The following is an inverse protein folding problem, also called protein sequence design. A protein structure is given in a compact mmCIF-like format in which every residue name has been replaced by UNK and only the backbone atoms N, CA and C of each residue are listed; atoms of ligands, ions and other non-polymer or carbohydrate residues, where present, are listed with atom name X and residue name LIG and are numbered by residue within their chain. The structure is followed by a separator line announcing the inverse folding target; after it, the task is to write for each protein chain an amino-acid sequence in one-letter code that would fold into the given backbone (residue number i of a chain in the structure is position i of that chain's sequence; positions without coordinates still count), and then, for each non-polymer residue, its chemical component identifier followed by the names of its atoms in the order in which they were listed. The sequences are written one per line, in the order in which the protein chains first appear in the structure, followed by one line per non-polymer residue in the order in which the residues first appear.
data_IF_175582491890
#
_entry.id   IF_175582491890
#
_cell.length_a   1.000
_cell.length_b   1.000
_cell.length_c   1.000
_cell.angle_alpha   90.00
_cell.angle_beta   90.00
_cell.angle_gamma   90.00
#
_symmetry.space_group_name_H-M   'P 1'
#
loop_
_entity.id
_entity.type
_entity.pdbx_description
1 polymer ?
#
# COMPACT_ATOMS: atom_id res chain seq x y z
N UNK A 1 8.94 -0.03 -11.60
CA UNK A 1 9.95 -0.28 -12.00
C UNK A 1 10.18 1.63 -12.08
N UNK A 2 9.06 2.26 -12.77
CA UNK A 2 9.54 3.74 -13.68
C UNK A 2 10.35 4.46 -12.29
N UNK A 3 9.89 5.08 -11.12
CA UNK A 3 10.93 5.86 -10.55
C UNK A 3 12.51 5.06 -10.95
N UNK A 4 12.79 3.98 -10.74
CA UNK A 4 14.20 2.96 -11.29
C UNK A 4 14.51 4.03 -12.26
N UNK A 5 13.64 3.71 -13.39
CA UNK A 5 14.45 4.25 -14.97
C UNK A 5 14.84 5.94 -14.73
N UNK A 6 13.24 6.61 -13.82
CA UNK A 6 13.59 7.86 -13.69
C UNK A 6 14.71 8.56 -12.74
N UNK A 7 15.74 7.46 -12.32
CA UNK A 7 17.01 7.71 -11.69
C UNK A 7 16.74 8.30 -10.13
N UNK A 8 15.32 8.15 -9.63
CA UNK A 8 14.98 8.52 -8.24
C UNK A 8 15.12 7.68 -7.43
N UNK A 9 15.18 6.38 -7.25
CA UNK A 9 15.54 5.54 -6.74
C UNK A 9 16.34 4.52 -7.50
N UNK A 10 16.79 3.09 -6.75
CA UNK A 10 17.33 2.09 -7.23
C UNK A 10 16.84 0.76 -6.55
N UNK A 11 17.24 -0.44 -6.55
CA UNK A 11 16.43 -1.87 -6.45
C UNK A 11 16.52 -1.68 -5.00
N UNK A 12 17.77 -1.35 -4.58
CA UNK A 12 18.57 -1.57 -3.25
C UNK A 12 18.21 -0.77 -2.35
N UNK A 13 18.00 0.28 -2.93
CA UNK A 13 18.06 1.51 -2.29
C UNK A 13 17.43 1.31 -0.44
N UNK A 14 18.20 1.50 0.63
CA UNK A 14 17.55 1.53 1.79
C UNK A 14 16.48 2.01 2.16
N UNK A 15 15.56 1.50 3.00
CA UNK A 15 14.22 2.49 3.12
C UNK A 15 14.07 3.76 4.12
N UNK A 16 14.75 3.93 5.09
CA UNK A 16 15.09 4.61 5.85
C UNK A 16 14.94 6.31 5.43
N UNK A 17 16.35 6.58 4.70
CA UNK A 17 15.96 7.64 4.01
C UNK A 17 14.79 8.30 3.79
N UNK A 18 13.32 7.60 3.41
CA UNK A 18 12.29 7.69 2.77
C UNK A 18 10.95 7.52 3.82
N UNK A 19 11.44 6.65 4.61
CA UNK A 19 10.48 6.36 5.75
C UNK A 19 11.31 6.37 7.24
N UNK A 20 11.44 7.78 7.62
CA UNK A 20 12.60 7.78 8.38
C UNK A 20 11.99 7.16 10.26
N UNK A 21 10.48 6.33 9.98
CA UNK A 21 10.37 5.33 10.61
C UNK A 21 10.46 4.26 10.59
N UNK A 22 11.53 3.96 9.77
CA UNK A 22 12.73 2.91 9.42
C UNK A 22 14.12 2.69 10.56
N UNK A 23 14.09 4.39 10.49
CA UNK A 23 15.30 4.52 11.51
C UNK A 23 14.79 4.51 13.05
N UNK A 24 15.52 2.80 12.97
CA UNK A 24 16.10 2.29 14.60
C UNK A 24 16.38 1.18 14.48
N UNK A 25 16.89 0.65 15.79
CA UNK A 25 17.75 -0.28 15.79
C UNK A 25 17.85 -1.86 15.35
N UNK A 26 16.53 -1.69 14.86
CA UNK A 26 15.59 -3.29 14.42
C UNK A 26 15.49 -3.67 13.09
N UNK A 27 15.51 -2.22 12.09
CA UNK A 27 15.24 -1.73 10.90
C UNK A 27 16.21 -0.50 10.11
N UNK A 28 16.88 0.06 10.55
CA UNK A 28 17.36 1.07 9.97
C UNK A 28 18.64 0.85 9.15
N UNK A 29 19.23 -0.90 9.14
CA UNK A 29 19.89 -1.53 8.30
C UNK A 29 19.38 -2.41 7.08
N UNK A 30 17.42 -2.53 7.25
CA UNK A 30 16.86 -3.54 6.43
C UNK A 30 16.69 -2.57 5.06
N UNK A 31 17.21 -3.44 3.84
CA UNK A 31 16.79 -2.84 2.71
C UNK A 31 15.44 -3.49 2.08
N UNK A 32 14.76 -3.25 1.69
CA UNK A 32 13.43 -3.38 1.30
C UNK A 32 13.68 -3.64 -0.32
N UNK A 33 14.23 -4.70 -0.82
CA UNK A 33 14.51 -4.88 -2.18
C UNK A 33 13.49 -5.89 -2.89
N UNK A 34 13.31 -5.15 -4.12
CA UNK A 34 12.04 -5.63 -4.79
C UNK A 34 11.97 -7.34 -4.66
N UNK A 35 12.56 -8.04 -4.39
CA UNK A 35 12.37 -9.07 -4.31
C UNK A 35 12.22 -9.63 -2.29
N UNK A 36 12.67 -8.54 -1.76
CA UNK A 36 12.00 -8.73 -0.43
C UNK A 36 11.11 -8.07 0.14
N UNK A 37 10.07 -8.44 -0.55
CA UNK A 37 8.77 -7.87 0.30
C UNK A 37 8.32 -8.54 1.06
N UNK A 38 9.78 -8.14 2.43
CA UNK A 38 9.75 -9.31 3.77
C UNK A 38 10.63 -8.61 4.57
N UNK A 39 10.78 -7.88 6.02
CA UNK A 39 9.93 -8.73 6.39
C UNK A 39 8.66 -8.22 7.22
N UNK A 40 8.16 -8.35 8.56
CA UNK A 40 7.54 -7.41 9.59
C UNK A 40 5.91 -6.96 9.50
N UNK A 41 5.51 -7.62 8.92
CA UNK A 41 4.02 -7.71 9.20
C UNK A 41 3.59 -8.47 8.75
N UNK A 42 3.08 -8.98 9.40
CA UNK A 42 2.21 -10.50 9.42
C UNK A 42 1.74 -11.27 7.95
N UNK A 43 2.36 -12.08 7.21
CA UNK A 43 1.83 -13.33 5.99
C UNK A 43 0.37 -13.44 6.23
N UNK A 44 -0.46 -13.41 5.47
CA UNK A 44 -2.23 -13.53 5.58
C UNK A 44 -2.04 -15.45 6.28
N UNK A 45 -1.62 -15.78 7.48
CA UNK A 45 -1.99 -16.78 8.30
C UNK A 45 -3.27 -16.62 9.20
N UNK A 46 -4.19 -16.91 8.71
CA UNK A 46 -5.60 -17.05 9.03
C UNK A 46 -6.46 -15.78 8.46
N UNK A 47 -7.42 -16.26 7.89
CA UNK A 47 -8.43 -15.80 7.71
C UNK A 47 -8.87 -14.84 9.13
N UNK A 48 -9.86 -13.70 8.95
CA UNK A 48 -10.06 -12.54 9.83
C UNK A 48 -8.74 -11.95 10.60
N UNK A 49 -8.04 -11.15 9.87
CA UNK A 49 -7.38 -9.87 10.27
C UNK A 49 -7.22 -8.86 9.64
N UNK A 50 -7.69 -8.62 8.69
CA UNK A 50 -7.98 -7.20 7.97
C UNK A 50 -9.41 -6.52 8.41
N UNK A 51 -8.97 -5.85 9.50
CA UNK A 51 -10.37 -5.39 10.61
C UNK A 51 -10.33 -3.67 9.56
N UNK A 52 -11.53 -3.69 8.93
CA UNK A 52 -11.81 -2.11 8.72
C UNK A 52 -12.85 -2.08 9.40
N UNK A 53 -13.55 -0.99 10.29
CA UNK A 53 -11.92 0.20 10.90
C UNK A 53 -12.14 0.01 12.45
N UNK A 54 -11.53 0.71 13.35
CA UNK A 54 -11.38 2.09 13.53
C UNK A 54 -10.61 2.63 13.53
N UNK A 55 -9.62 2.90 13.54
CA UNK A 55 -7.98 3.43 13.84
C UNK A 55 -7.15 3.71 12.58
N UNK A 56 -7.32 2.37 11.99
CA UNK A 56 -6.27 1.79 11.07
C UNK A 56 -4.99 1.94 12.05
N UNK A 57 -4.25 2.95 12.25
CA UNK A 57 -2.89 4.04 12.10
C UNK A 57 -2.89 4.15 13.63
N UNK A 58 -3.48 5.16 14.18
CA UNK A 58 -3.88 5.54 15.41
C UNK A 58 -4.50 5.18 16.64
N UNK A 59 -4.31 3.45 17.19
CA UNK A 59 -4.76 2.94 18.61
C UNK A 59 -4.54 3.31 19.40
N UNK A 60 -5.09 4.71 19.89
CA UNK A 60 -4.90 5.80 21.42
C UNK A 60 -4.45 6.74 21.42
N UNK A 61 -3.60 6.78 20.90
CA UNK A 61 -2.68 8.11 20.91
C UNK A 61 -1.37 8.54 19.66
N UNK A 62 -1.17 7.73 18.26
CA UNK A 62 -0.10 7.77 17.57
C UNK A 62 -0.34 8.01 16.02
N UNK A 63 -0.45 8.79 15.42
CA UNK A 63 -0.65 9.34 14.01
C UNK A 63 0.05 8.57 13.09
N UNK A 64 0.76 8.12 13.16
CA UNK A 64 1.70 7.65 12.47
C UNK A 64 1.52 5.93 12.12
N UNK A 65 1.06 5.82 11.15
CA UNK A 65 0.65 4.37 10.57
C UNK A 65 1.56 3.04 10.10
N UNK A 66 3.05 3.87 9.59
CA UNK A 66 4.21 2.60 9.72
C UNK A 66 4.67 2.96 10.94
N UNK A 67 4.88 3.62 11.86
CA UNK A 67 5.65 3.62 13.51
C UNK A 67 4.19 1.89 14.10
N UNK A 68 3.02 1.64 13.86
CA UNK A 68 2.00 1.38 14.55
C UNK A 68 2.58 -0.72 13.90
N UNK A 69 2.73 -0.19 12.51
CA UNK A 69 3.21 -1.68 11.31
C UNK A 69 4.76 -2.01 11.94
N UNK A 70 5.62 -1.08 12.02
CA UNK A 70 6.84 -1.43 12.91
C UNK A 70 6.68 -2.39 14.37
N UNK A 71 6.01 -2.38 15.36
CA UNK A 71 5.78 -2.35 16.38
C UNK A 71 5.64 -4.26 16.49
N UNK A 72 5.10 -4.84 14.88
CA UNK A 72 5.22 -6.04 14.59
C UNK A 72 6.59 -7.31 14.62
N UNK A 73 6.21 -8.35 15.39
CA UNK A 73 7.34 -9.12 15.46
C UNK A 73 7.72 -9.51 14.12
N UNK A 74 9.08 -10.24 14.39
CA UNK A 74 9.56 -10.86 13.12
C UNK A 74 9.32 -12.27 12.52
N UNK A 75 9.10 -12.07 11.58
CA UNK A 75 8.40 -13.74 11.38
C UNK A 75 9.61 -14.51 10.65
N UNK A 76 11.08 -14.03 10.34
CA UNK A 76 12.05 -14.63 10.28
C UNK A 76 13.31 -13.47 9.97
N UNK A 77 14.69 -14.03 9.53
CA UNK A 77 15.61 -13.02 9.28
C UNK A 77 15.42 -12.52 7.81
N UNK A 78 15.72 -11.23 7.49
CA UNK A 78 16.20 -10.60 6.24
C UNK A 78 16.91 -11.71 5.08
N UNK A 79 16.19 -11.58 3.75
CA UNK A 79 16.88 -12.62 2.83
C UNK A 79 16.62 -14.29 3.64
N UNK A 80 15.67 -14.60 4.47
CA UNK A 80 15.79 -15.81 4.72
C UNK A 80 14.67 -16.81 4.07
N UNK A 81 14.00 -16.21 4.04
CA UNK A 81 12.53 -17.06 2.99
C UNK A 81 11.78 -16.21 2.37
N UNK A 82 10.84 -16.72 1.54
CA UNK A 82 9.79 -15.87 0.85
C UNK A 82 8.36 -16.29 1.35
N UNK A 83 7.11 -15.76 1.36
CA UNK A 83 6.22 -15.41 1.70
C UNK A 83 5.39 -14.15 0.92
N UNK A 84 4.38 -14.00 0.93
CA UNK A 84 3.68 -13.15 0.36
C UNK A 84 3.14 -11.72 1.62
N UNK A 85 3.63 -10.48 1.07
CA UNK A 85 3.29 -9.48 2.50
C UNK A 85 2.21 -8.41 1.74
N UNK A 86 0.97 -8.14 1.93
CA UNK A 86 0.19 -7.45 1.40
C UNK A 86 0.58 -5.89 2.02
N UNK A 87 0.94 -5.32 3.39
CA UNK A 87 2.07 -4.31 3.94
C UNK A 87 3.39 -3.82 3.47
N UNK A 88 3.49 -4.99 2.97
CA UNK A 88 5.00 -4.13 1.82
C UNK A 88 4.58 -3.29 0.82
N UNK A 89 3.28 -3.73 -0.27
CA UNK A 89 3.08 -3.18 -1.27
C UNK A 89 2.41 -1.84 -0.74
N UNK A 90 2.13 -1.74 0.36
CA UNK A 90 1.37 -0.71 0.62
C UNK A 90 2.39 0.57 1.43
N UNK A 91 3.53 -0.12 1.82
CA UNK A 91 5.03 0.39 2.03
C UNK A 91 5.71 1.07 0.84
N UNK A 92 5.46 0.50 -0.28
CA UNK A 92 6.07 0.88 -1.38
C UNK A 92 5.29 1.91 -2.35
N UNK A 93 3.86 2.03 -1.73
CA UNK A 93 2.71 2.98 -2.75
C UNK A 93 3.15 4.49 -1.51
N UNK A 94 3.47 4.41 -0.34
CA UNK A 94 3.88 5.43 0.98
C UNK A 94 5.00 5.94 0.10
N UNK A 95 6.18 4.93 -0.39
CA UNK A 95 7.57 5.49 -0.84
C UNK A 95 7.51 5.90 -2.24
N UNK A 96 6.59 5.50 -2.98
CA UNK A 96 5.96 6.36 -4.35
C UNK A 96 5.72 7.55 -3.68
N UNK A 97 4.71 8.04 -3.56
CA UNK A 97 3.95 8.68 -2.39
C UNK A 97 4.85 10.20 -2.37
N UNK A 98 6.07 9.94 -1.39
CA UNK A 98 7.20 10.46 -0.73
C UNK A 98 8.29 11.26 -1.71
N UNK A 99 8.66 10.23 -2.47
CA UNK A 99 9.29 10.24 -3.50
C UNK A 99 8.88 10.84 -4.87
N UNK A 100 7.63 10.96 -5.08
CA UNK A 100 6.99 11.70 -6.01
C UNK A 100 6.63 13.17 -5.72
N UNK A 101 6.29 13.39 -4.26
CA UNK A 101 5.68 14.49 -3.65
C UNK A 101 4.30 14.41 -4.40
N UNK A 102 3.83 13.37 -4.61
CA UNK A 102 2.10 13.41 -5.29
C UNK A 102 1.25 12.20 -4.47
N UNK A 103 -0.26 12.06 -3.98
CA UNK A 103 -0.52 11.26 -3.97
C UNK A 103 -0.62 9.56 -4.96
N UNK A 104 0.01 8.31 -4.42
CA UNK A 104 -0.11 7.47 -4.87
C UNK A 104 -0.63 7.07 -6.65
N UNK A 105 -2.41 7.28 -5.83
CA UNK A 105 -3.10 6.93 -7.05
C UNK A 105 -3.10 7.75 -8.08
N UNK A 106 -2.92 9.64 -7.62
CA UNK A 106 -2.45 10.47 -8.92
C UNK A 106 -1.39 9.97 -9.38
N UNK A 107 -0.28 9.52 -9.02
CA UNK A 107 1.04 9.15 -9.80
C UNK A 107 0.96 7.68 -10.43
N UNK A 108 0.32 7.14 -10.10
CA UNK A 108 -0.27 5.63 -11.05
C UNK A 108 -1.40 6.21 -12.33
N UNK A 109 -2.26 7.18 -12.12
CA UNK A 109 -3.14 7.49 -12.89
C UNK A 109 -2.39 8.22 -13.73
N UNK A 110 -1.67 9.01 -13.90
CA UNK A 110 -0.78 10.02 -14.72
C UNK A 110 0.71 9.31 -15.76
N UNK A 111 1.04 8.48 -14.33
CA UNK A 111 2.68 7.74 -15.22
C UNK A 111 2.19 6.34 -15.70
N UNK A 112 0.93 5.55 -15.41
CA UNK A 112 0.96 4.69 -15.93
C UNK A 112 -0.75 4.79 -17.02
N UNK A 113 -1.91 4.50 -16.52
CA UNK A 113 -3.14 4.85 -16.80
C UNK A 113 -3.53 5.72 -17.94
N UNK A 114 -3.33 7.18 -17.44
CA UNK A 114 -3.04 8.00 -18.65
C UNK A 114 -2.35 7.11 -19.98
N UNK A 115 -0.72 7.69 -19.99
CA UNK A 115 0.02 7.00 -20.97
C UNK A 115 -0.36 5.81 -21.77
N UNK A 116 -1.03 4.83 -21.18
CA UNK A 116 -1.31 3.98 -21.96
C UNK A 116 -2.56 3.82 -22.63
N UNK A 117 -3.11 4.56 -22.23
CA UNK A 117 -4.95 4.97 -22.67
C UNK A 117 -5.83 4.31 -22.22
N UNK A 118 -5.51 3.29 -20.48
CA UNK A 118 -6.23 2.79 -19.81
C UNK A 118 -7.76 3.25 -19.57
N UNK A 119 -8.38 3.92 -20.52
CA UNK A 119 -9.68 4.44 -19.89
C UNK A 119 -10.89 3.55 -19.27
N UNK A 120 -10.43 2.55 -18.79
CA UNK A 120 -11.75 1.25 -18.00
C UNK A 120 -10.80 1.08 -16.35
N UNK A 121 -9.99 1.78 -16.18
CA UNK A 121 -9.29 1.44 -15.45
C UNK A 121 -9.49 2.28 -14.13
N UNK A 122 -9.57 2.51 -13.05
CA UNK A 122 -10.03 3.08 -11.80
C UNK A 122 -9.44 2.76 -10.43
N UNK A 123 -9.12 3.65 -9.80
CA UNK A 123 -9.29 3.33 -8.04
C UNK A 123 -10.38 3.36 -7.66
N UNK A 124 -11.53 3.95 -8.21
CA UNK A 124 -12.72 4.11 -7.83
C UNK A 124 -13.61 4.37 -9.32
N UNK A 125 -14.71 3.62 -9.04
CA UNK A 125 -15.28 3.35 -10.55
C UNK A 125 -16.12 4.36 -10.66
N UNK A 126 -16.45 5.29 -12.07
CA UNK A 126 -17.45 6.06 -11.98
C UNK A 126 -18.79 5.62 -12.28
N UNK A 127 -19.95 6.51 -11.28
CA UNK A 127 -21.32 5.99 -11.86
C UNK A 127 -21.65 5.94 -12.46
N UNK A 128 -21.79 6.24 -13.90
CA UNK A 128 -22.23 5.59 -14.85
C UNK A 128 -21.41 4.61 -15.68
N UNK A 129 -20.39 3.97 -15.04
CA UNK A 129 -20.30 2.61 -15.39
C UNK A 129 -20.43 1.45 -14.21
N UNK A 130 -21.06 2.08 -13.00
CA UNK A 130 -21.31 0.90 -11.91
C UNK A 130 -22.25 -0.46 -12.63
N UNK A 131 -23.09 -0.14 -13.80
CA UNK A 131 -23.90 -1.05 -14.12
C UNK A 131 -23.22 -2.21 -14.86
N UNK A 132 -21.60 -1.78 -15.68
CA UNK A 132 -20.89 -2.86 -16.25
C UNK A 132 -19.82 -3.10 -15.33
N UNK A 133 -19.87 -3.52 -13.91
CA UNK A 133 -19.03 -3.96 -13.25
C UNK A 133 -19.72 -5.40 -12.62
N UNK A 134 -18.77 -6.45 -12.93
CA UNK A 134 -19.36 -7.79 -12.33
C UNK A 134 -19.24 -8.03 -10.82
N UNK A 135 -20.62 -7.73 -10.36
CA UNK A 135 -20.14 -8.46 -9.06
C UNK A 135 -20.39 -9.88 -8.64
N UNK A 136 -20.26 -10.47 -7.14
CA UNK A 136 -20.44 -11.58 -7.02
C UNK A 136 -21.59 -11.68 -5.52
N UNK A 137 -21.17 -10.38 -5.21
CA UNK A 137 -22.20 -10.45 -4.11
C UNK A 137 -22.82 -8.78 -3.83
N UNK A 138 -24.11 -8.88 -2.85
CA UNK A 138 -24.85 -7.51 -2.46
C UNK A 138 -23.52 -6.56 -1.36
N UNK A 139 -22.93 -7.20 -1.26
CA UNK A 139 -21.69 -6.41 -0.61
C UNK A 139 -20.83 -5.44 -1.41
N UNK A 140 -20.81 -6.28 -2.57
CA UNK A 140 -20.28 -5.33 -3.69
C UNK A 140 -20.65 -4.26 -4.17
N UNK A 141 -21.92 -4.41 -4.59
CA UNK A 141 -23.01 -3.76 -5.20
C UNK A 141 -23.34 -2.54 -3.70
N UNK A 142 -23.04 -2.58 -2.49
CA UNK A 142 -22.84 -1.96 -1.69
C UNK A 142 -21.76 -0.81 -1.91
N UNK A 143 -20.62 -1.55 -1.82
CA UNK A 143 -19.30 -0.81 -1.48
C UNK A 143 -18.76 -0.04 -2.70
N UNK A 144 -19.18 -0.35 -4.28
CA UNK A 144 -19.51 0.28 -5.11
C UNK A 144 -20.22 1.48 -5.18
N UNK A 145 -21.31 1.59 -4.44
CA UNK A 145 -22.25 2.72 -4.51
C UNK A 145 -21.87 3.77 -2.90
N UNK A 146 -21.74 3.05 -2.10
CA UNK A 146 -20.87 3.96 -0.73
C UNK A 146 -20.21 4.51 -1.42
N UNK A 147 -19.32 4.83 -2.46
CA UNK A 147 -18.38 5.63 -2.92
C UNK A 147 -18.58 7.14 -3.14
N UNK A 148 -20.19 7.59 -3.05
CA UNK A 148 -21.03 8.65 -3.48
C UNK A 148 -20.96 9.28 -2.18
N UNK A 149 -20.51 8.89 -0.90
CA UNK A 149 -20.62 9.56 0.58
C UNK A 149 -19.88 10.33 0.96
N UNK A 150 -18.86 10.27 0.21
CA UNK A 150 -17.66 11.13 0.52
C UNK A 150 -16.68 11.46 1.77
N UNK A 151 -16.69 9.89 2.48
CA UNK A 151 -16.44 9.75 3.61
C UNK A 151 -14.57 9.63 3.55
N UNK A 152 -13.73 9.20 4.24
CA UNK A 152 -12.39 9.23 4.14
C UNK A 152 -11.62 7.91 3.78
N UNK A 153 -11.31 7.69 2.53
CA UNK A 153 -10.89 6.37 2.17
C UNK A 153 -9.77 5.61 3.25
N UNK A 154 -9.71 4.43 3.18
CA UNK A 154 -8.15 3.78 3.08
C UNK A 154 -7.23 4.31 1.92
N UNK A 155 -5.87 4.28 2.32
CA UNK A 155 -5.15 4.00 0.81
C UNK A 155 -5.60 2.97 0.37
N UNK A 156 -5.44 2.87 -0.69
CA UNK A 156 -6.20 2.24 -2.14
C UNK A 156 -5.26 1.13 -2.63
N UNK A 157 -3.90 0.75 -1.93
CA UNK A 157 -3.05 -0.06 -2.30
C UNK A 157 -3.43 -1.89 -1.19
N UNK A 158 -4.36 -1.78 -1.12
CA UNK A 158 -5.02 -2.83 0.33
C UNK A 158 -6.52 -3.35 -0.43
N UNK A 159 -6.22 -4.26 -1.36
CA UNK A 159 -7.51 -5.18 -1.83
C UNK A 159 -7.09 -6.68 -2.06
#
# INVERSE_FOLDING_TARGET
MKLIEDGKLYIDFPVAPILEEFNNPVHKDHLVSFADAYIRIMPVTVYYNEPYPREWWGAGCMDNWISKVLQGPLVCEPGAAYNYSTVGFALLGEMISRVSGMAYESYVIENIIQPLKMNRTFFDVPAHLHAEVCTVDNKDLKRIRAIVDGSPKPPSSLI
#
